data_IF_349382279507
#
_entry.id   IF_349382279507
#
_cell.length_a   1.000
_cell.length_b   1.000
_cell.length_c   1.000
_cell.angle_alpha   90.00
_cell.angle_beta   90.00
_cell.angle_gamma   90.00
#
_symmetry.space_group_name_H-M   'P 1'
#
loop_
_entity.id
_entity.type
_entity.pdbx_description
1 polymer ?
#
# COMPACT_ATOMS: atom_id res chain seq x y z
N UNK A 1 15.39 -5.30 -10.84
CA UNK A 1 14.30 -5.02 -11.56
C UNK A 1 13.87 -3.26 -10.28
N UNK A 2 13.47 -2.41 -10.46
CA UNK A 2 12.98 -1.59 -10.10
C UNK A 2 11.98 -1.55 -9.65
N UNK A 3 11.40 -1.01 -8.57
CA UNK A 3 10.20 -0.54 -7.98
C UNK A 3 9.52 0.34 -9.00
N UNK A 4 8.13 -0.19 -9.68
CA UNK A 4 7.27 1.35 -10.35
C UNK A 4 6.47 1.46 -9.10
N UNK A 5 5.84 3.02 -9.34
CA UNK A 5 4.75 3.39 -8.21
C UNK A 5 4.24 4.56 -9.52
N UNK A 6 2.77 4.17 -9.21
CA UNK A 6 1.83 4.88 -10.24
C UNK A 6 0.28 5.38 -9.69
N UNK A 7 -0.11 6.48 -9.58
CA UNK A 7 -1.26 6.45 -9.04
C UNK A 7 -2.31 7.41 -9.75
N UNK A 8 -3.80 6.51 -8.96
CA UNK A 8 -4.92 7.43 -9.98
C UNK A 8 -5.95 7.82 -8.55
N UNK A 9 -6.90 8.45 -9.18
CA UNK A 9 -7.77 8.56 -8.29
C UNK A 9 -8.95 7.88 -8.54
N UNK A 10 -9.82 6.82 -7.68
CA UNK A 10 -11.24 6.66 -8.06
C UNK A 10 -11.87 7.51 -8.25
N UNK A 11 -13.49 6.93 -8.81
CA UNK A 11 -14.58 7.78 -8.51
C UNK A 11 -15.13 7.81 -7.21
N UNK A 12 -15.06 7.51 -5.79
CA UNK A 12 -15.30 7.35 -4.62
C UNK A 12 -14.45 8.50 -4.38
N UNK A 13 -13.17 9.03 -4.86
CA UNK A 13 -12.19 9.64 -4.44
C UNK A 13 -10.65 8.95 -3.47
N UNK A 14 -11.21 7.64 -3.39
CA UNK A 14 -10.21 6.95 -3.09
C UNK A 14 -8.87 6.89 -4.03
N UNK A 15 -7.36 7.05 -3.50
CA UNK A 15 -6.20 6.80 -4.57
C UNK A 15 -5.76 5.32 -4.52
N UNK A 16 -5.46 5.23 -6.00
CA UNK A 16 -5.36 3.68 -5.92
C UNK A 16 -3.73 3.51 -5.80
N UNK A 17 -3.08 3.34 -5.42
CA UNK A 17 -1.70 3.61 -5.49
C UNK A 17 -1.04 1.68 -6.26
N UNK A 18 -0.77 1.80 -7.39
CA UNK A 18 -0.35 0.71 -8.25
C UNK A 18 0.98 0.16 -8.15
N UNK A 19 1.74 -0.26 -7.39
CA UNK A 19 3.09 -0.81 -6.86
C UNK A 19 3.41 -2.13 -8.01
N UNK A 20 4.63 -2.13 -9.27
CA UNK A 20 5.09 -3.11 -9.93
C UNK A 20 6.32 -3.26 -9.34
N UNK A 21 6.70 -4.74 -9.06
CA UNK A 21 8.66 -4.91 -9.15
C UNK A 21 8.34 -5.29 -7.57
N UNK A 22 10.14 -4.69 -6.96
CA UNK A 22 10.21 -5.69 -5.59
C UNK A 22 10.07 -4.19 -4.54
N UNK A 23 9.64 -4.30 -3.48
CA UNK A 23 9.68 -3.30 -2.73
C UNK A 23 10.36 -3.96 -1.39
N UNK A 24 11.93 -3.59 -1.88
CA UNK A 24 12.94 -3.89 -1.01
C UNK A 24 13.81 -2.69 -0.64
N UNK A 25 14.78 -2.85 0.03
CA UNK A 25 15.42 -2.06 0.15
C UNK A 25 16.20 -1.01 -0.83
N UNK A 26 16.35 0.09 -0.82
CA UNK A 26 16.47 0.49 -2.27
C UNK A 26 16.06 2.15 -2.20
N UNK A 27 16.37 3.38 -3.03
CA UNK A 27 15.81 4.93 -2.94
C UNK A 27 14.51 4.38 -3.15
N UNK A 28 14.06 3.86 -4.59
CA UNK A 28 12.66 3.90 -4.97
C UNK A 28 11.43 3.51 -3.83
N UNK A 29 12.00 2.16 -3.09
CA UNK A 29 10.48 2.05 -1.90
C UNK A 29 10.30 2.98 -1.29
N UNK A 30 11.21 4.29 -0.92
CA UNK A 30 10.98 5.69 -0.26
C UNK A 30 9.98 5.88 -0.74
N UNK A 31 10.26 5.87 -2.44
CA UNK A 31 8.56 6.77 -2.98
C UNK A 31 7.22 6.44 -2.46
N UNK A 32 6.94 5.49 -2.07
CA UNK A 32 5.81 4.86 -1.40
C UNK A 32 5.80 5.75 -0.02
N UNK A 33 6.25 6.21 0.79
CA UNK A 33 6.28 6.97 1.87
C UNK A 33 6.12 8.12 1.15
N UNK A 34 6.77 8.69 0.32
CA UNK A 34 6.94 10.44 -0.19
C UNK A 34 5.40 10.93 -0.57
N UNK A 35 4.74 9.75 -1.58
CA UNK A 35 3.74 9.77 -1.82
C UNK A 35 2.35 10.24 -1.24
N UNK A 36 2.27 8.82 0.00
CA UNK A 36 1.48 9.07 0.94
C UNK A 36 1.41 10.41 1.63
N UNK A 37 2.71 10.84 2.45
CA UNK A 37 3.10 12.00 2.55
C UNK A 37 1.85 13.12 1.81
N UNK A 38 2.93 13.25 0.52
CA UNK A 38 1.80 14.19 -0.64
C UNK A 38 0.14 14.33 -0.93
N UNK A 39 0.16 13.09 -0.70
CA UNK A 39 -1.43 12.66 -0.92
C UNK A 39 -2.57 13.22 0.66
N UNK A 40 -2.18 12.89 1.66
CA UNK A 40 -2.26 13.65 2.98
C UNK A 40 -2.09 14.79 2.83
N UNK A 41 -1.09 15.60 2.62
CA UNK A 41 -1.23 16.85 2.49
C UNK A 41 -2.20 17.95 1.46
N UNK A 42 -2.78 16.76 0.41
CA UNK A 42 -3.49 17.21 -0.66
C UNK A 42 -5.35 17.18 -0.03
N UNK A 43 -5.48 16.49 1.19
CA UNK A 43 -6.27 15.87 2.04
C UNK A 43 -7.11 14.91 1.32
N UNK A 44 -6.16 13.71 0.52
CA UNK A 44 -6.46 12.58 -0.06
C UNK A 44 -6.18 11.52 1.19
N UNK A 45 -6.93 10.93 2.39
CA UNK A 45 -6.18 10.16 3.16
C UNK A 45 -6.92 8.62 2.76
N UNK A 46 -7.81 8.39 2.05
CA UNK A 46 -8.23 6.99 1.62
C UNK A 46 -7.39 6.69 0.70
N UNK A 47 -6.35 5.08 1.00
CA UNK A 47 -5.84 4.66 -0.35
C UNK A 47 -5.82 3.23 -0.08
N UNK A 48 -5.64 2.69 -1.55
CA UNK A 48 -5.44 1.15 -1.65
C UNK A 48 -4.00 0.90 -2.16
N UNK A 49 -3.18 0.39 -1.75
CA UNK A 49 -2.04 -0.07 -2.35
C UNK A 49 -2.55 -1.30 -3.50
N UNK A 50 -2.44 -1.28 -4.08
CA UNK A 50 -2.66 -2.72 -5.14
C UNK A 50 -1.01 -3.15 -5.66
N UNK A 51 -1.09 -4.66 -5.06
CA UNK A 51 -0.16 -5.31 -4.70
C UNK A 51 0.36 -6.51 -5.79
N UNK A 52 -0.88 -6.59 -6.77
CA UNK A 52 -0.63 -7.50 -8.05
C UNK A 52 0.61 -7.98 -8.80
N UNK A 53 1.51 -6.64 -8.63
CA UNK A 53 2.47 -6.09 -9.75
C UNK A 53 3.49 -6.70 -9.05
N UNK A 54 3.27 -6.85 -7.24
CA UNK A 54 4.63 -6.91 -6.48
C UNK A 54 5.02 -8.34 -6.66
N UNK A 55 6.35 -8.79 -6.47
CA UNK A 55 7.00 -9.91 -6.53
C UNK A 55 7.19 -10.10 -5.60
N UNK A 56 7.99 -9.72 -4.89
CA UNK A 56 9.34 -9.29 -3.26
C UNK A 56 8.75 -8.40 -2.65
N UNK A 57 9.21 -8.89 -1.52
CA UNK A 57 9.12 -7.76 0.04
C UNK A 57 10.31 -8.19 0.99
N UNK A 58 10.88 -7.54 1.31
CA UNK A 58 11.94 -7.33 2.65
C UNK A 58 11.15 -6.82 3.64
N UNK A 59 12.25 -6.56 5.16
CA UNK A 59 11.53 -6.21 6.32
C UNK A 59 11.56 -4.71 6.17
N UNK A 60 12.57 -4.15 4.62
CA UNK A 60 12.70 -2.25 4.96
C UNK A 60 11.57 -2.13 4.07
N UNK A 61 10.88 -3.19 3.03
CA UNK A 61 9.36 -2.61 2.18
C UNK A 61 8.22 -2.55 2.78
N UNK A 62 8.08 -3.84 4.22
CA UNK A 62 7.30 -3.90 4.94
C UNK A 62 7.17 -1.97 5.76
N UNK A 63 8.13 -1.97 6.11
CA UNK A 63 8.23 -0.83 7.00
C UNK A 63 8.15 -0.05 6.24
N UNK A 64 8.01 0.10 4.90
CA UNK A 64 7.31 1.69 4.24
C UNK A 64 6.22 1.29 4.28
N UNK A 65 5.32 0.69 4.19
CA UNK A 65 3.68 0.12 4.24
C UNK A 65 3.26 0.28 5.72
N UNK A 66 4.10 -0.15 6.89
CA UNK A 66 4.11 0.01 8.25
C UNK A 66 3.72 1.55 8.48
N UNK A 67 5.23 2.63 7.61
CA UNK A 67 4.65 4.17 7.70
C UNK A 67 3.93 4.62 7.58
N UNK A 68 3.28 3.99 6.10
CA UNK A 68 1.92 4.84 5.09
C UNK A 68 0.98 4.58 5.93
N UNK A 69 0.67 3.27 6.62
CA UNK A 69 -0.61 2.88 7.71
C UNK A 69 -0.58 4.32 8.97
N UNK A 70 0.62 4.25 9.30
CA UNK A 70 0.64 5.20 10.39
C UNK A 70 0.36 6.66 10.37
N UNK A 71 0.77 6.66 9.17
CA UNK A 71 0.70 8.29 8.50
C UNK A 71 -0.86 8.74 8.41
N UNK A 72 -1.41 7.36 7.96
CA UNK A 72 -2.76 7.77 7.29
C UNK A 72 -3.89 7.89 8.47
N UNK A 73 -3.50 6.58 9.47
CA UNK A 73 -3.89 6.46 10.85
C UNK A 73 -3.81 8.12 11.60
N UNK A 74 -3.24 8.66 11.80
CA UNK A 74 -2.75 10.31 12.32
C UNK A 74 -4.11 10.92 11.62
N UNK A 75 -3.97 11.05 10.15
CA UNK A 75 -5.33 11.86 9.84
C UNK A 75 -7.00 11.45 9.80
N UNK A 76 -7.14 10.31 10.63
CA UNK A 76 -8.31 9.74 10.43
C UNK A 76 -8.28 9.18 9.22
N UNK A 77 -7.52 8.74 7.88
CA UNK A 77 -7.72 7.63 7.03
C UNK A 77 -7.86 6.21 6.92
N UNK A 78 -7.92 6.14 5.84
CA UNK A 78 -7.44 4.19 6.18
C UNK A 78 -7.11 4.04 4.61
N UNK A 79 -6.43 2.65 4.88
CA UNK A 79 -5.58 2.35 3.78
C UNK A 79 -6.04 0.71 3.77
N UNK A 80 -6.39 0.43 2.41
CA UNK A 80 -6.00 -0.91 2.13
C UNK A 80 -5.08 -1.84 0.96
N UNK A 81 -5.45 -3.39 1.45
CA UNK A 81 -3.94 -4.02 0.83
C UNK A 81 -4.58 -4.89 -0.25
N UNK A 82 -4.75 -4.66 -1.85
CA UNK A 82 -5.43 -5.13 -2.63
C UNK A 82 -4.32 -5.88 -3.32
N UNK A 83 -4.58 -7.84 -3.80
CA UNK A 83 -4.31 -8.55 -4.96
C UNK A 83 -2.42 -8.83 -3.93
N UNK A 84 -2.05 -8.75 -3.07
CA UNK A 84 -1.28 -9.40 -2.28
C UNK A 84 -1.03 -11.15 -2.54
N UNK A 85 -0.19 -11.61 -3.17
CA UNK A 85 -0.37 -13.07 -3.69
C UNK A 85 1.07 -13.45 -3.02
N UNK A 86 1.49 -14.48 -3.06
CA UNK A 86 2.78 -15.57 -2.91
C UNK A 86 3.20 -15.60 -1.50
N UNK A 87 4.90 -14.57 -1.78
CA UNK A 87 5.88 -14.56 -1.41
C UNK A 87 5.14 -13.08 -0.37
N UNK A 88 4.92 -11.75 -1.07
CA UNK A 88 3.95 -10.80 -0.78
C UNK A 88 3.46 -11.12 0.93
N UNK A 89 2.00 -12.01 0.62
CA UNK A 89 1.12 -12.10 1.53
C UNK A 89 1.56 -13.04 2.43
N UNK A 90 2.51 -13.81 2.29
CA UNK A 90 3.36 -14.70 3.35
C UNK A 90 4.40 -13.67 3.52
N UNK A 91 4.91 -12.89 3.50
CA UNK A 91 5.67 -12.05 4.47
C UNK A 91 4.72 -11.74 5.68
N UNK A 92 4.13 -10.81 4.85
CA UNK A 92 3.30 -10.20 6.10
C UNK A 92 2.33 -11.25 7.33
N UNK A 93 1.56 -13.13 6.59
CA UNK A 93 1.48 -13.51 7.49
C UNK A 93 2.86 -14.12 8.52
N UNK A 94 3.42 -14.23 8.32
CA UNK A 94 4.78 -14.32 8.86
C UNK A 94 5.02 -13.57 10.09
N UNK A 95 5.06 -12.68 9.53
CA UNK A 95 5.53 -11.26 10.61
C UNK A 95 3.89 -10.72 11.60
N UNK A 96 2.96 -11.53 11.20
CA UNK A 96 1.84 -11.23 12.05
C UNK A 96 1.02 -10.10 11.80
N UNK A 97 1.77 -9.24 10.82
CA UNK A 97 1.28 -7.87 10.44
C UNK A 97 -0.08 -8.14 9.61
N UNK A 98 -0.32 -9.25 9.23
CA UNK A 98 -1.89 -9.20 8.52
C UNK A 98 -3.02 -9.16 9.68
N UNK A 99 -2.96 -8.67 10.87
CA UNK A 99 -3.75 -8.37 11.58
C UNK A 99 -3.44 -6.70 11.94
N UNK A 100 -2.60 -6.27 11.36
CA UNK A 100 -2.98 -4.49 11.35
C UNK A 100 -3.45 -4.00 9.95
N UNK A 101 -3.06 -4.73 8.92
CA UNK A 101 -3.58 -4.59 7.55
C UNK A 101 -4.74 -4.98 7.32
N UNK A 102 -5.31 -4.20 6.35
CA UNK A 102 -6.41 -4.78 5.83
C UNK A 102 -6.67 -5.44 4.22
N UNK A 103 -6.54 -6.68 4.33
CA UNK A 103 -6.04 -7.28 3.19
C UNK A 103 -7.43 -7.63 2.03
N UNK A 104 -7.31 -7.25 0.62
CA UNK A 104 -8.56 -7.35 -0.35
C UNK A 104 -8.08 -8.63 -1.24
N UNK A 105 -9.00 -9.30 -2.02
CA UNK A 105 -8.73 -10.09 -3.12
C UNK A 105 -8.15 -9.40 -4.16
N UNK A 106 -9.05 -7.92 -4.62
CA UNK A 106 -8.66 -7.14 -5.77
C UNK A 106 -8.96 -5.89 -5.43
N UNK A 107 -8.69 -5.29 -6.46
CA UNK A 107 -9.31 -3.86 -6.40
C UNK A 107 -10.57 -3.48 -5.93
N UNK A 108 -11.44 -3.87 -6.66
CA UNK A 108 -12.51 -3.64 -6.82
C UNK A 108 -13.20 -3.99 -5.65
N UNK A 109 -12.80 -5.32 -4.53
CA UNK A 109 -13.30 -5.24 -3.36
C UNK A 109 -12.85 -4.56 -1.86
N UNK A 110 -11.28 -4.09 -2.18
CA UNK A 110 -10.66 -2.69 -1.60
C UNK A 110 -11.42 -1.20 -1.77
N UNK A 111 -11.77 -1.20 -2.87
CA UNK A 111 -12.11 0.18 -2.96
C UNK A 111 -13.71 0.21 -2.33
N UNK A 112 -14.31 -0.80 -2.88
CA UNK A 112 -15.75 -1.37 -1.74
C UNK A 112 -15.64 -1.00 -0.56
N UNK A 113 -14.51 -1.57 0.04
CA UNK A 113 -14.41 -1.63 1.64
C UNK A 113 -14.28 0.04 2.51
N UNK A 114 -13.54 0.87 1.50
CA UNK A 114 -13.23 2.16 1.64
C UNK A 114 -14.49 2.83 2.15
N UNK A 115 -15.26 2.38 0.96
CA UNK A 115 -16.51 3.33 0.95
C UNK A 115 -16.67 4.89 0.00
#
# INVERSE_FOLDING_TARGET
MTLQIEHREAESGAVVVTLTGRVMLGETSTGIETLVKQLIGEGKNRVVFELSGVTHIDSTGIGRFISSLNKLRQVGGGLRMAGATGQVRDAFHVTRLDTIFNFDDNLEAALKALG
#
